data_IF_116544782449
#
_entry.id   IF_116544782449
#
_cell.length_a   1.000
_cell.length_b   1.000
_cell.length_c   1.000
_cell.angle_alpha   90.00
_cell.angle_beta   90.00
_cell.angle_gamma   90.00
#
_symmetry.space_group_name_H-M   'P 1'
#
loop_
_entity.id
_entity.type
_entity.pdbx_description
1 polymer ?
#
# COMPACT_ATOMS: atom_id res chain seq x y z
N UNK A 1 -21.93 17.36 37.81
CA UNK A 1 -21.26 15.78 38.43
C UNK A 1 -21.35 15.03 37.14
N UNK A 2 -19.36 14.76 37.64
CA UNK A 2 -18.63 14.59 36.90
C UNK A 2 -18.50 13.25 36.93
N UNK A 3 -18.57 12.28 35.21
CA UNK A 3 -18.41 10.83 35.65
C UNK A 3 -16.94 10.76 34.93
N UNK A 4 -15.89 10.18 35.32
CA UNK A 4 -14.76 9.98 34.96
C UNK A 4 -14.64 8.56 34.45
N UNK A 5 -14.68 7.74 34.01
CA UNK A 5 -14.51 6.21 34.04
C UNK A 5 -13.64 6.11 32.31
N UNK A 6 -12.87 5.84 32.06
CA UNK A 6 -11.50 5.03 32.17
C UNK A 6 -11.76 3.87 31.13
N UNK A 7 -10.83 4.23 30.75
CA UNK A 7 -10.58 3.33 29.44
C UNK A 7 -9.86 1.92 30.05
N UNK A 8 -10.59 0.63 29.59
CA UNK A 8 -9.43 -0.63 29.73
C UNK A 8 -8.89 -0.86 28.36
N UNK A 9 -7.27 -0.31 28.54
CA UNK A 9 -6.24 -0.63 27.98
C UNK A 9 -6.18 -2.55 27.83
N UNK A 10 -6.69 -3.10 26.98
CA UNK A 10 -6.75 -4.30 26.61
C UNK A 10 -5.31 -4.31 26.37
N UNK A 11 -4.32 -5.31 27.68
CA UNK A 11 -2.91 -5.76 27.78
C UNK A 11 -2.87 -7.24 26.47
N UNK A 12 -1.54 -7.12 26.21
CA UNK A 12 -1.04 -7.50 25.40
C UNK A 12 -1.20 -8.83 25.87
N UNK A 13 -1.60 -9.55 25.62
CA UNK A 13 -1.98 -11.43 25.48
C UNK A 13 -0.80 -12.17 24.96
N UNK A 14 0.36 -12.03 24.79
CA UNK A 14 1.61 -12.71 24.41
C UNK A 14 2.08 -14.13 25.08
N UNK A 15 0.84 -15.10 23.60
CA UNK A 15 0.96 -16.23 23.92
C UNK A 15 2.53 -17.14 23.66
N UNK A 16 3.27 -17.18 23.88
CA UNK A 16 4.45 -18.21 23.65
C UNK A 16 4.16 -19.39 23.91
N UNK A 17 3.73 -20.05 22.90
CA UNK A 17 3.81 -21.77 22.75
C UNK A 17 4.89 -22.25 22.70
N UNK A 18 5.95 -22.09 23.37
CA UNK A 18 7.38 -23.07 23.43
C UNK A 18 7.58 -24.78 23.35
N UNK A 19 7.03 -25.00 22.09
CA UNK A 19 6.80 -26.56 21.85
C UNK A 19 8.17 -26.86 21.31
N UNK A 20 9.28 -27.14 21.96
CA UNK A 20 10.58 -27.88 21.79
C UNK A 20 10.62 -29.19 21.53
N UNK A 21 12.09 -30.01 21.33
CA UNK A 21 12.54 -30.29 20.25
C UNK A 21 12.73 -31.90 20.12
N UNK A 22 12.38 -32.53 18.89
CA UNK A 22 13.34 -33.11 18.51
C UNK A 22 13.13 -34.08 16.96
N UNK A 23 14.43 -33.77 16.70
CA UNK A 23 15.27 -34.76 15.02
C UNK A 23 14.21 -34.56 14.19
N UNK A 24 14.84 -34.46 13.18
CA UNK A 24 14.27 -34.79 11.74
C UNK A 24 15.34 -34.39 10.82
N UNK A 25 17.12 -34.90 10.39
CA UNK A 25 17.27 -35.19 9.74
C UNK A 25 17.54 -34.07 8.12
N UNK A 26 18.85 -33.75 8.26
CA UNK A 26 19.10 -32.76 6.64
C UNK A 26 18.76 -32.38 6.10
N UNK A 27 18.04 -30.95 6.66
CA UNK A 27 17.17 -30.10 6.07
C UNK A 27 18.22 -28.67 5.70
N UNK A 28 18.88 -28.44 4.85
CA UNK A 28 19.95 -27.36 4.23
C UNK A 28 18.98 -26.19 4.95
N UNK A 29 19.23 -25.06 5.92
CA UNK A 29 18.76 -23.94 6.13
C UNK A 29 18.80 -23.35 5.12
N UNK A 30 17.10 -23.32 4.53
CA UNK A 30 16.90 -22.13 3.32
C UNK A 30 16.26 -21.36 4.26
N UNK A 31 17.30 -20.26 4.49
CA UNK A 31 16.94 -19.00 4.77
C UNK A 31 15.93 -18.70 3.65
N UNK A 32 14.49 -18.92 4.19
CA UNK A 32 13.35 -18.22 3.28
C UNK A 32 13.50 -16.50 3.22
N UNK A 33 14.58 -16.27 2.54
CA UNK A 33 14.86 -14.86 1.59
C UNK A 33 13.57 -14.88 1.36
N UNK A 34 12.36 -14.21 2.02
CA UNK A 34 10.89 -13.67 1.57
C UNK A 34 11.87 -12.88 0.01
N UNK A 35 12.23 -13.35 -0.77
CA UNK A 35 12.43 -12.44 -2.07
C UNK A 35 10.82 -12.56 -2.86
N UNK A 36 10.08 -11.53 -2.37
CA UNK A 36 9.25 -11.62 -3.70
C UNK A 36 9.29 -11.74 -4.72
N UNK A 37 8.44 -12.72 -5.10
CA UNK A 37 8.77 -13.00 -7.13
C UNK A 37 8.31 -11.61 -7.72
N UNK A 38 8.70 -11.33 -8.65
CA UNK A 38 8.73 -10.14 -9.40
C UNK A 38 7.33 -9.49 -9.92
N UNK A 39 6.43 -10.84 -10.16
CA UNK A 39 4.90 -10.27 -9.68
C UNK A 39 4.17 -10.33 -8.62
N UNK A 40 4.61 -10.29 -7.57
CA UNK A 40 4.24 -10.13 -6.42
C UNK A 40 4.99 -8.64 -5.95
N UNK A 41 5.89 -8.06 -6.60
CA UNK A 41 6.40 -6.68 -6.32
C UNK A 41 5.44 -6.25 -7.60
N UNK A 42 5.09 -6.24 -8.67
CA UNK A 42 4.64 -5.77 -9.69
C UNK A 42 2.97 -5.83 -8.92
N UNK A 43 2.63 -6.84 -8.54
CA UNK A 43 1.52 -5.99 -8.11
C UNK A 43 0.91 -5.41 -6.68
N UNK A 44 1.97 -5.57 -6.17
CA UNK A 44 2.03 -4.38 -4.93
C UNK A 44 2.14 -3.13 -4.93
N UNK A 45 3.10 -2.85 -6.11
CA UNK A 45 3.62 -1.90 -6.99
C UNK A 45 2.25 -1.00 -7.45
N UNK A 46 1.37 -1.89 -7.94
CA UNK A 46 0.53 -1.53 -8.72
C UNK A 46 -0.55 -1.23 -7.82
N UNK A 47 -0.56 -2.05 -6.93
CA UNK A 47 -1.54 -1.76 -5.29
C UNK A 47 -1.45 -0.48 -4.75
N UNK A 48 -0.48 -0.27 -5.23
CA UNK A 48 0.48 1.31 -4.10
C UNK A 48 -0.02 1.82 -5.24
N UNK A 49 -0.53 2.19 -6.07
CA UNK A 49 -0.57 3.35 -7.42
C UNK A 49 -1.79 3.61 -7.31
N UNK A 50 -3.15 2.34 -7.13
CA UNK A 50 -4.38 2.87 -6.98
C UNK A 50 -4.83 3.24 -5.30
N UNK A 51 -4.13 2.91 -4.11
CA UNK A 51 -4.36 3.23 -3.31
C UNK A 51 -4.16 4.93 -3.27
N UNK A 52 -2.54 5.18 -3.90
CA UNK A 52 -1.99 6.75 -3.81
C UNK A 52 -3.57 7.35 -4.54
N UNK A 53 -4.19 7.17 -5.35
CA UNK A 53 -4.60 7.32 -6.67
C UNK A 53 -6.39 7.68 -5.77
N UNK A 54 -6.23 6.87 -4.67
CA UNK A 54 -7.84 7.15 -4.13
C UNK A 54 -7.70 7.48 -2.67
N UNK A 55 -6.57 7.89 -2.23
CA UNK A 55 -6.28 8.87 -0.83
C UNK A 55 -6.21 10.47 -1.81
N UNK A 56 -5.46 10.74 -2.99
CA UNK A 56 -5.86 11.79 -3.93
C UNK A 56 -6.92 12.06 -3.66
N UNK A 57 -8.19 11.76 -4.14
CA UNK A 57 -9.46 11.84 -4.37
C UNK A 57 -10.31 12.03 -3.23
N UNK A 58 -9.93 11.07 -1.93
CA UNK A 58 -10.12 11.41 -0.52
C UNK A 58 -10.25 13.21 0.10
N UNK A 59 -9.12 13.13 -0.33
CA UNK A 59 -8.56 14.53 -0.41
C UNK A 59 -9.30 15.73 -1.49
N UNK A 60 -9.51 15.44 -2.39
CA UNK A 60 -10.19 16.20 -3.28
C UNK A 60 -11.34 16.34 -2.60
N UNK A 61 -12.01 15.03 -2.13
CA UNK A 61 -13.30 15.33 -2.05
C UNK A 61 -13.79 15.66 -0.20
N UNK A 62 -12.43 16.15 0.29
CA UNK A 62 -12.87 16.67 1.71
C UNK A 62 -12.92 15.64 2.50
N UNK A 63 -12.70 14.51 2.48
CA UNK A 63 -13.11 13.04 3.18
C UNK A 63 -11.55 13.05 4.52
N UNK A 64 -10.31 13.86 3.68
CA UNK A 64 -9.61 13.61 4.93
C UNK A 64 -9.19 15.22 4.89
N UNK A 65 -8.46 15.56 5.63
CA UNK A 65 -7.47 17.22 6.04
C UNK A 65 -6.43 16.42 5.00
N UNK A 66 -5.87 17.79 5.07
CA UNK A 66 -4.33 18.04 4.50
C UNK A 66 -3.31 17.14 4.88
N UNK A 67 -3.37 17.35 6.27
CA UNK A 67 -2.02 17.04 7.48
C UNK A 67 -2.26 15.58 7.28
N UNK A 68 -3.60 14.93 7.48
CA UNK A 68 -3.65 13.37 7.21
C UNK A 68 -3.35 12.83 5.70
N UNK A 69 -3.23 13.34 5.03
CA UNK A 69 -2.89 12.92 3.53
C UNK A 69 -1.91 13.05 3.54
N UNK A 70 -0.97 14.20 3.55
CA UNK A 70 0.56 14.27 3.79
C UNK A 70 0.98 12.88 4.40
N UNK A 71 0.84 12.71 5.28
CA UNK A 71 1.24 11.74 6.19
C UNK A 71 0.84 10.15 5.71
N UNK A 72 0.15 10.18 4.78
CA UNK A 72 -0.10 8.71 4.93
C UNK A 72 0.11 8.48 3.29
N UNK A 73 -0.07 9.81 2.62
CA UNK A 73 1.13 9.78 1.00
C UNK A 73 2.70 9.54 1.23
N UNK A 74 3.08 10.04 2.29
CA UNK A 74 4.82 10.04 2.39
C UNK A 74 4.89 8.14 2.96
N UNK A 75 4.02 7.51 3.88
CA UNK A 75 4.07 6.26 3.90
C UNK A 75 4.22 5.67 2.64
N UNK A 76 3.08 5.74 2.09
CA UNK A 76 2.83 5.13 0.61
C UNK A 76 3.94 5.75 -0.31
N UNK A 77 4.12 6.81 -0.57
CA UNK A 77 5.32 6.59 -1.63
C UNK A 77 6.32 6.37 -1.23
N UNK A 78 6.90 6.14 0.14
CA UNK A 78 7.75 5.28 0.76
C UNK A 78 8.14 3.82 0.24
N UNK A 79 6.64 3.43 0.91
CA UNK A 79 6.35 1.59 -0.08
C UNK A 79 6.65 1.88 -1.27
N UNK A 80 6.03 2.73 -2.08
CA UNK A 80 6.48 2.29 -3.29
C UNK A 80 7.66 2.48 -3.96
N UNK A 81 8.46 3.52 -3.22
CA UNK A 81 9.91 3.76 -3.96
C UNK A 81 10.95 2.74 -3.66
N UNK A 82 10.27 1.86 -2.59
CA UNK A 82 10.92 0.58 -2.23
C UNK A 82 10.82 -0.15 -3.50
N UNK A 83 9.25 -0.82 -3.58
CA UNK A 83 8.75 -1.54 -4.57
C UNK A 83 9.67 -1.23 -5.77
N UNK A 84 9.49 -0.21 -6.30
CA UNK A 84 9.56 0.22 -7.73
C UNK A 84 10.86 0.04 -8.02
N UNK A 85 11.90 0.49 -6.86
CA UNK A 85 13.40 0.05 -7.13
C UNK A 85 14.06 -1.53 -7.13
N UNK A 86 13.29 -2.36 -6.90
CA UNK A 86 13.22 -3.34 -6.79
C UNK A 86 12.76 -4.24 -8.27
N UNK A 87 12.18 -3.57 -8.80
CA UNK A 87 11.55 -3.90 -10.06
C UNK A 87 12.50 -4.46 -10.92
N UNK A 88 12.38 -5.42 -12.22
CA UNK A 88 13.06 -5.29 -13.32
C UNK A 88 13.17 -4.32 -14.54
N UNK A 89 13.90 -3.51 -15.16
CA UNK A 89 13.99 -2.61 -16.33
C UNK A 89 12.20 -3.05 -16.77
N UNK A 90 12.38 -4.39 -17.59
CA UNK A 90 10.64 -4.55 -18.20
C UNK A 90 9.98 -4.18 -17.46
N UNK A 91 9.63 -4.61 -15.90
CA UNK A 91 8.24 -4.67 -15.11
C UNK A 91 8.67 -3.17 -14.86
N UNK A 92 9.39 -2.25 -14.19
CA UNK A 92 9.08 -1.05 -14.34
C UNK A 92 8.89 -0.13 -15.47
N UNK A 93 9.25 -0.71 -16.88
CA UNK A 93 8.15 -0.09 -17.85
C UNK A 93 6.85 -0.16 -17.82
N UNK A 94 6.23 -1.68 -17.46
CA UNK A 94 5.25 -1.77 -17.41
C UNK A 94 4.31 -1.10 -16.65
N UNK A 95 4.89 -0.60 -14.78
CA UNK A 95 4.30 -0.23 -14.25
C UNK A 95 4.56 1.70 -14.30
N UNK A 96 5.21 1.62 -14.81
CA UNK A 96 5.13 3.38 -15.43
C UNK A 96 3.80 3.55 -16.22
N UNK A 97 4.08 2.67 -17.37
CA UNK A 97 2.84 2.65 -18.54
C UNK A 97 1.36 2.48 -17.67
N UNK A 98 1.22 1.97 -16.62
CA UNK A 98 -0.03 1.81 -15.52
C UNK A 98 -0.11 3.12 -15.06
N UNK A 99 0.76 3.42 -14.37
CA UNK A 99 0.81 4.96 -13.84
C UNK A 99 0.18 5.99 -14.57
N UNK A 100 0.71 6.09 -15.60
CA UNK A 100 0.24 6.99 -16.89
C UNK A 100 -1.27 6.73 -17.20
N UNK A 101 -1.84 5.91 -17.13
CA UNK A 101 -3.18 5.23 -17.75
C UNK A 101 -4.07 5.27 -16.99
N UNK A 102 -3.64 5.15 -15.26
CA UNK A 102 -4.61 5.70 -14.33
C UNK A 102 -4.22 6.90 -14.63
N UNK A 103 -3.34 8.11 -14.70
CA UNK A 103 -3.75 9.37 -14.62
C UNK A 103 -4.42 10.39 -15.72
N UNK A 104 -4.27 9.90 -16.88
CA UNK A 104 -4.80 9.92 -18.09
C UNK A 104 -6.44 9.82 -18.58
N UNK A 105 -6.70 8.41 -17.59
CA UNK A 105 -8.24 7.87 -17.37
C UNK A 105 -8.91 9.23 -16.38
N UNK A 106 -8.36 9.51 -15.41
CA UNK A 106 -8.97 10.76 -14.55
C UNK A 106 -8.97 11.74 -15.44
N UNK A 107 -8.09 12.38 -16.74
CA UNK A 107 -8.31 13.35 -17.27
C UNK A 107 -9.23 13.78 -18.13
N UNK A 108 -9.34 12.58 -18.69
CA UNK A 108 -10.17 12.26 -19.70
C UNK A 108 -12.19 12.35 -19.34
N UNK A 109 -12.15 11.17 -18.08
CA UNK A 109 -13.33 11.18 -17.70
C UNK A 109 -13.70 12.40 -16.92
N UNK A 110 -13.17 13.74 -16.65
CA UNK A 110 -13.19 15.12 -16.62
C UNK A 110 -13.56 15.89 -17.83
N UNK A 111 -13.54 15.38 -18.80
CA UNK A 111 -13.37 16.40 -20.26
C UNK A 111 -14.87 15.61 -20.76
N UNK A 112 -15.34 14.36 -20.56
CA UNK A 112 -17.02 14.06 -21.10
C UNK A 112 -18.10 14.93 -20.46
N UNK A 113 -17.82 15.28 -19.55
CA UNK A 113 -19.02 15.71 -18.91
C UNK A 113 -18.93 17.19 -18.77
N UNK A 114 -18.70 18.08 -19.88
CA UNK A 114 -18.29 19.14 -20.03
C UNK A 114 -19.96 19.78 -20.91
N UNK A 115 -20.42 20.31 -20.33
CA UNK A 115 -22.30 20.64 -21.33
C UNK A 115 -21.79 21.35 -22.48
N UNK A 116 -21.47 20.42 -23.10
CA UNK A 116 -21.69 21.59 -24.70
C UNK A 116 -23.12 22.16 -24.97
N UNK A 117 -22.76 23.78 -24.82
CA UNK A 117 -23.71 24.39 -24.78
C UNK A 117 -23.80 24.84 -26.59
N UNK A 118 -24.70 24.33 -26.77
CA UNK A 118 -25.60 24.74 -28.16
C UNK A 118 -26.61 25.68 -28.08
#
# INVERSE_FOLDING_TARGET
MSVKFMVPLLLFSIGCHNSNPNQGSGGNRVEKQTTLSSSGIMDSTKSLINQSIALKKELKEGKISRAAFEKTNSDLMTSYHTLYNSLSPADTLIITQYKKEKEVLKDSLKNTNAPRWK
#
